data_IF_980797734798
#
_entry.id   IF_980797734798
#
_cell.length_a   1.000
_cell.length_b   1.000
_cell.length_c   1.000
_cell.angle_alpha   90.00
_cell.angle_beta   90.00
_cell.angle_gamma   90.00
#
_symmetry.space_group_name_H-M   'P 1'
#
loop_
_entity.id
_entity.type
_entity.pdbx_description
1 polymer ?
#
# COMPACT_ATOMS: atom_id res chain seq x y z
N UNK A 1 2.93 -4.99 15.03
CA UNK A 1 2.97 -4.92 13.22
C UNK A 1 2.86 -4.23 12.18
N UNK A 2 1.54 -4.11 12.48
CA UNK A 2 0.75 -3.18 11.28
C UNK A 2 0.86 -1.90 11.29
N UNK A 3 1.48 -1.52 12.44
CA UNK A 3 1.37 0.17 12.41
C UNK A 3 3.47 0.16 11.69
N UNK A 4 3.99 -0.30 12.50
CA UNK A 4 5.57 -0.48 12.15
C UNK A 4 5.31 -0.47 10.20
N UNK A 5 5.13 -1.30 9.53
CA UNK A 5 5.13 -1.93 8.41
C UNK A 5 4.06 -0.54 7.53
N UNK A 6 2.68 0.18 8.12
CA UNK A 6 2.41 1.48 7.60
C UNK A 6 3.40 2.78 7.66
N UNK A 7 4.17 3.08 8.44
CA UNK A 7 4.91 3.99 8.79
C UNK A 7 6.10 3.76 8.33
N UNK A 8 6.63 2.66 7.49
CA UNK A 8 7.72 2.33 6.78
C UNK A 8 7.16 2.41 5.12
N UNK A 9 5.92 1.83 5.45
CA UNK A 9 5.03 1.68 3.98
C UNK A 9 4.92 3.26 2.95
N UNK A 10 4.30 4.33 4.56
CA UNK A 10 4.70 6.07 4.39
C UNK A 10 5.81 6.32 4.20
N UNK A 11 7.01 6.20 4.86
CA UNK A 11 8.45 6.60 4.73
C UNK A 11 9.19 6.66 3.05
N UNK A 12 8.66 4.97 2.40
CA UNK A 12 9.29 4.93 1.38
C UNK A 12 8.22 5.31 0.14
N UNK A 13 7.15 5.40 0.16
CA UNK A 13 6.10 6.20 -0.81
C UNK A 13 6.61 8.00 -0.81
N UNK A 14 7.15 8.38 0.65
CA UNK A 14 7.85 9.63 0.19
C UNK A 14 8.83 9.53 -0.55
N UNK A 15 9.47 8.75 -0.35
CA UNK A 15 10.98 8.64 -1.21
C UNK A 15 10.75 8.30 -2.73
N UNK A 16 9.87 8.10 -3.10
CA UNK A 16 9.09 7.72 -4.39
C UNK A 16 10.16 6.08 -4.43
N UNK A 17 9.77 5.50 -3.55
CA UNK A 17 10.50 3.95 -4.00
C UNK A 17 8.90 3.14 -3.88
N UNK A 18 8.28 2.77 -5.44
CA UNK A 18 7.17 2.19 -5.79
C UNK A 18 7.02 0.93 -5.17
N UNK A 19 8.15 0.34 -5.49
CA UNK A 19 7.99 -1.53 -4.84
C UNK A 19 8.06 -1.62 -3.41
N UNK A 20 9.00 -1.11 -3.06
CA UNK A 20 8.88 -0.84 -0.95
C UNK A 20 7.95 -0.17 -0.75
N UNK A 21 7.46 0.17 -1.27
CA UNK A 21 6.06 0.67 -0.55
C UNK A 21 4.88 -0.29 -0.79
N UNK A 22 5.14 -1.02 -2.08
CA UNK A 22 3.58 -2.07 -2.48
C UNK A 22 3.81 -2.99 -1.64
N UNK A 23 5.22 -3.60 -1.41
CA UNK A 23 5.42 -4.78 -0.58
C UNK A 23 5.29 -4.59 0.73
N UNK A 24 5.44 -3.59 1.41
CA UNK A 24 4.49 -2.99 2.84
C UNK A 24 3.34 -2.72 2.77
N UNK A 25 2.50 -2.53 1.90
CA UNK A 25 0.85 -2.66 1.48
C UNK A 25 0.33 -4.23 1.81
N UNK A 26 1.30 -5.28 1.15
CA UNK A 26 1.01 -6.01 1.07
C UNK A 26 1.57 -6.86 2.62
N UNK A 27 1.84 -6.77 2.78
CA UNK A 27 2.42 -6.73 5.12
C UNK A 27 1.40 -6.36 5.35
N UNK A 28 0.94 -5.44 5.34
CA UNK A 28 -0.03 -4.48 5.63
C UNK A 28 -1.32 -4.93 6.01
N UNK A 29 -1.59 -5.37 4.46
CA UNK A 29 -3.34 -6.29 4.21
C UNK A 29 -2.94 -7.99 4.89
N UNK A 30 -1.69 -8.41 4.71
CA UNK A 30 -1.77 -9.55 5.42
C UNK A 30 -1.86 -9.54 6.70
N UNK A 31 -1.27 -9.01 7.57
CA UNK A 31 -1.30 -8.63 9.04
C UNK A 31 -2.65 -8.24 9.39
N UNK A 32 -3.37 -7.68 8.95
CA UNK A 32 -4.46 -7.11 9.15
C UNK A 32 -5.49 -8.57 8.87
N UNK A 33 -5.44 -9.51 8.03
CA UNK A 33 -6.02 -10.78 7.44
C UNK A 33 -6.05 -11.40 8.82
N UNK A 34 -4.51 -12.07 9.32
CA UNK A 34 -4.03 -12.87 10.39
C UNK A 34 -4.82 -11.69 11.77
N UNK A 35 -5.45 -10.79 11.70
CA UNK A 35 -5.71 -9.79 12.98
C UNK A 35 -7.09 -10.20 13.44
N UNK A 36 -7.87 -10.29 11.95
CA UNK A 36 -9.17 -10.14 11.37
C UNK A 36 -9.58 -11.58 11.76
N UNK A 37 -9.04 -12.66 11.14
CA UNK A 37 -9.31 -14.35 11.54
C UNK A 37 -8.90 -14.73 12.88
N UNK A 38 -8.19 -13.97 13.61
CA UNK A 38 -7.97 -13.92 15.20
C UNK A 38 -8.88 -13.94 15.97
N UNK A 39 -10.11 -12.81 15.54
CA UNK A 39 -11.30 -11.90 16.08
C UNK A 39 -10.42 -10.95 17.03
N UNK A 40 -9.12 -10.73 16.83
CA UNK A 40 -8.43 -9.50 17.73
C UNK A 40 -8.84 -7.82 17.14
N UNK A 41 -9.55 -8.07 16.59
CA UNK A 41 -9.88 -6.28 16.01
C UNK A 41 -11.71 -6.63 15.73
N UNK A 42 -12.48 -5.50 16.66
CA UNK A 42 -13.72 -5.09 16.26
C UNK A 42 -14.12 -4.76 15.36
N UNK A 43 -15.71 -4.94 14.81
CA UNK A 43 -16.05 -4.16 13.91
C UNK A 43 -16.04 -2.82 13.01
N UNK A 44 -15.79 -1.93 14.18
CA UNK A 44 -15.55 -0.47 13.64
C UNK A 44 -14.12 -0.61 13.16
N UNK A 45 -13.12 -1.57 13.88
CA UNK A 45 -11.48 -0.99 13.79
C UNK A 45 -11.35 -1.48 12.18
N UNK A 46 -12.27 -2.62 12.01
CA UNK A 46 -11.92 -3.70 10.42
C UNK A 46 -12.19 -2.60 9.47
N UNK A 47 -13.16 -1.54 9.41
CA UNK A 47 -13.57 -0.23 8.44
C UNK A 47 -11.93 0.72 8.17
N UNK A 48 -11.40 1.03 9.55
CA UNK A 48 -10.44 1.76 10.17
C UNK A 48 -9.33 0.91 9.00
N UNK A 49 -8.91 -1.02 9.41
CA UNK A 49 -7.68 -1.10 8.78
C UNK A 49 -7.92 -1.50 7.47
N UNK A 50 -9.08 -1.45 6.38
CA UNK A 50 -9.11 -1.55 5.29
C UNK A 50 -9.00 0.10 4.69
N UNK A 51 -9.51 1.07 5.19
CA UNK A 51 -9.05 2.45 5.07
C UNK A 51 -7.29 2.23 4.63
N UNK A 52 -6.97 2.28 5.96
CA UNK A 52 -5.45 2.50 5.85
C UNK A 52 -4.54 1.25 4.38
N UNK A 53 -4.78 0.22 4.40
CA UNK A 53 -4.06 -0.37 3.65
C UNK A 53 -4.55 0.08 2.04
N UNK A 54 -6.17 0.52 1.97
CA UNK A 54 -6.33 1.15 0.49
C UNK A 54 -5.66 2.64 0.49
N UNK A 55 -5.54 3.14 1.60
CA UNK A 55 -4.28 4.43 1.47
C UNK A 55 -3.00 3.92 0.91
N UNK A 56 -2.79 3.12 1.41
CA UNK A 56 -1.51 2.35 1.10
C UNK A 56 -1.09 2.09 -0.63
N UNK A 57 -1.87 1.33 -0.89
CA UNK A 57 -2.56 0.95 -2.08
C UNK A 57 -2.35 2.20 -3.48
N UNK A 58 -2.84 3.24 -2.92
CA UNK A 58 -3.10 4.44 -3.66
C UNK A 58 -1.93 5.07 -3.31
N UNK A 59 -1.11 5.88 -2.86
CA UNK A 59 0.17 5.96 -2.57
C UNK A 59 1.31 5.06 -3.60
N UNK A 60 1.09 3.79 -3.58
CA UNK A 60 1.70 2.76 -4.43
C UNK A 60 1.23 3.15 -5.83
N UNK A 61 0.25 3.29 -6.04
CA UNK A 61 -0.85 3.41 -7.78
C UNK A 61 0.29 4.97 -8.12
N UNK A 62 -0.11 5.70 -7.76
CA UNK A 62 0.43 7.29 -7.99
C UNK A 62 1.79 7.14 -8.24
N UNK A 63 2.15 6.57 -7.14
CA UNK A 63 4.14 6.37 -7.12
C UNK A 63 4.50 6.05 -8.87
N UNK A 64 3.97 4.91 -9.23
CA UNK A 64 4.00 3.90 -9.99
C UNK A 64 3.56 4.50 -11.17
N UNK A 65 2.20 5.63 -11.59
CA UNK A 65 1.95 6.09 -12.47
C UNK A 65 2.91 7.40 -12.74
N UNK A 66 3.35 8.07 -11.65
CA UNK A 66 4.39 9.08 -12.15
C UNK A 66 5.59 8.96 -12.83
N UNK A 67 5.94 7.46 -12.13
CA UNK A 67 7.22 6.57 -12.70
C UNK A 67 6.81 6.21 -14.16
N UNK A 68 6.17 5.75 -14.90
CA UNK A 68 5.29 5.61 -16.07
C UNK A 68 5.52 7.46 -17.00
N UNK A 69 4.96 7.99 -16.42
CA UNK A 69 4.90 8.98 -17.02
C UNK A 69 6.33 9.79 -17.06
N UNK A 70 6.71 9.45 -16.48
CA UNK A 70 8.64 10.27 -16.38
C UNK A 70 9.55 9.26 -17.60
N UNK A 71 9.00 8.16 -17.61
CA UNK A 71 9.65 7.45 -18.28
C UNK A 71 8.72 7.47 -19.69
N UNK A 72 7.70 8.43 -20.35
CA UNK A 72 7.27 8.47 -21.28
C UNK A 72 6.20 7.04 -21.82
N UNK A 73 5.63 6.60 -20.93
CA UNK A 73 4.74 5.08 -21.01
C UNK A 73 5.53 4.20 -21.46
N UNK A 74 6.60 3.17 -21.15
CA UNK A 74 7.31 2.51 -21.95
C UNK A 74 6.96 1.13 -22.58
N UNK A 75 5.23 0.74 -21.43
CA UNK A 75 4.84 -0.34 -21.59
C UNK A 75 3.70 0.09 -21.95
N UNK A 76 2.75 1.47 -22.59
CA UNK A 76 2.29 1.37 -23.12
C UNK A 76 1.74 0.62 -25.21
N UNK A 77 1.07 0.17 -25.53
CA UNK A 77 1.03 0.50 -26.71
C UNK A 77 0.73 1.19 -27.46
N UNK A 78 2.06 1.63 -28.34
CA UNK A 78 1.57 2.32 -29.68
C UNK A 78 0.41 1.87 -30.21
N UNK A 79 -1.03 2.63 -30.32
CA UNK A 79 -1.83 1.86 -31.38
C UNK A 79 -1.62 2.87 -32.85
#
# INVERSE_FOLDING_TARGET
LFDMYEAEAIRTAEKGLVLPNYDLCLKCSHTFNMLNARGAIGVAERTSYIGRVRNLAHLSAEGYLRQREALGYPLLKRK
#
